data_IF_043542426071
#
_entry.id   IF_043542426071
#
_cell.length_a   1.000
_cell.length_b   1.000
_cell.length_c   1.000
_cell.angle_alpha   90.00
_cell.angle_beta   90.00
_cell.angle_gamma   90.00
#
_symmetry.space_group_name_H-M   'P 1'
#
loop_
_entity.id
_entity.type
_entity.pdbx_description
1 polymer ?
#
# COMPACT_ATOMS: atom_id res chain seq x y z
N UNK A 1 9.57 -77.56 13.73
CA UNK A 1 8.36 -76.35 13.92
C UNK A 1 8.80 -75.41 14.85
N UNK A 2 9.94 -74.80 14.80
CA UNK A 2 10.47 -73.36 15.57
C UNK A 2 10.51 -72.49 14.77
N UNK A 3 10.77 -72.37 12.97
CA UNK A 3 10.60 -71.57 12.37
C UNK A 3 9.85 -71.04 11.70
N UNK A 4 8.43 -70.72 12.07
CA UNK A 4 7.48 -70.43 11.49
C UNK A 4 6.68 -69.49 12.58
N UNK A 5 7.19 -69.43 13.83
CA UNK A 5 6.26 -68.95 14.56
C UNK A 5 7.69 -67.52 14.85
N UNK A 6 8.55 -66.71 14.54
CA UNK A 6 9.03 -66.18 15.05
C UNK A 6 8.90 -64.99 13.22
N UNK A 7 8.19 -65.72 12.13
CA UNK A 7 7.78 -64.62 11.22
C UNK A 7 6.82 -63.77 11.38
N UNK A 8 5.46 -64.96 12.36
CA UNK A 8 4.58 -63.70 13.61
C UNK A 8 4.65 -62.65 13.96
N UNK A 9 5.87 -63.12 14.68
CA UNK A 9 6.11 -62.12 15.81
C UNK A 9 7.03 -60.97 15.27
N UNK A 10 6.98 -60.60 14.02
CA UNK A 10 7.47 -59.52 13.11
C UNK A 10 6.64 -58.62 12.54
N UNK A 11 5.57 -59.21 12.98
CA UNK A 11 4.24 -58.35 12.66
C UNK A 11 2.95 -57.86 13.34
N UNK A 12 4.02 -57.13 15.15
CA UNK A 12 3.16 -57.06 15.72
C UNK A 12 4.53 -56.35 16.47
N UNK A 13 5.39 -55.09 15.99
CA UNK A 13 5.47 -53.89 16.35
C UNK A 13 6.31 -52.85 16.16
N UNK A 14 5.28 -51.60 16.32
CA UNK A 14 5.69 -49.89 15.61
C UNK A 14 5.28 -49.67 14.66
N UNK A 15 4.05 -49.56 14.40
CA UNK A 15 3.01 -48.59 13.55
C UNK A 15 3.07 -47.26 14.49
N UNK A 16 4.17 -47.12 15.06
CA UNK A 16 3.87 -45.58 16.00
C UNK A 16 3.83 -44.49 15.08
N UNK A 17 2.85 -44.96 14.13
CA UNK A 17 1.56 -43.60 13.36
C UNK A 17 1.20 -42.91 14.63
N UNK A 18 2.41 -41.52 14.57
CA UNK A 18 1.89 -40.42 15.73
C UNK A 18 0.92 -39.40 14.79
N UNK A 19 -0.55 -40.01 15.19
CA UNK A 19 -1.35 -38.78 14.63
C UNK A 19 -1.44 -38.17 15.86
N UNK A 20 -0.67 -37.22 14.85
CA UNK A 20 -0.55 -35.61 15.32
C UNK A 20 -1.91 -35.54 15.32
N UNK A 21 -2.69 -35.01 16.18
CA UNK A 21 -3.98 -34.59 16.34
C UNK A 21 -3.91 -33.29 15.39
N UNK A 22 -5.01 -33.78 14.39
CA UNK A 22 -5.17 -32.59 13.09
C UNK A 22 -5.87 -31.46 13.77
N UNK A 23 -5.27 -30.63 14.15
CA UNK A 23 -6.10 -29.01 14.90
C UNK A 23 -7.57 -29.24 14.26
N UNK A 24 -8.25 -28.45 14.96
CA UNK A 24 -9.35 -28.15 13.78
C UNK A 24 -9.30 -26.62 13.45
N UNK A 25 -10.34 -26.43 12.20
CA UNK A 25 -10.24 -24.74 12.02
C UNK A 25 -10.48 -24.03 13.58
N UNK A 26 -11.27 -24.22 14.24
CA UNK A 26 -11.68 -23.18 15.10
C UNK A 26 -11.08 -23.69 16.14
N UNK A 27 -10.10 -24.45 16.17
CA UNK A 27 -8.86 -24.34 17.03
C UNK A 27 -7.71 -23.47 16.43
N UNK A 28 -7.52 -23.95 15.71
CA UNK A 28 -6.38 -22.47 14.97
C UNK A 28 -6.66 -20.96 15.08
N UNK A 29 -8.48 -20.86 14.21
CA UNK A 29 -8.61 -19.58 14.58
C UNK A 29 -8.77 -19.30 16.37
N UNK A 30 -8.81 -19.72 17.43
CA UNK A 30 -8.62 -19.85 18.27
C UNK A 30 -7.49 -19.37 18.71
N UNK A 31 -6.50 -20.28 18.91
CA UNK A 31 -5.00 -20.27 19.16
C UNK A 31 -3.97 -18.61 18.01
N UNK A 32 -4.99 -18.79 16.85
CA UNK A 32 -4.04 -17.72 17.12
C UNK A 32 -4.47 -16.32 17.08
N UNK A 33 -5.80 -16.05 17.12
CA UNK A 33 -6.40 -14.91 17.61
C UNK A 33 -5.77 -14.67 19.34
N UNK A 34 -5.06 -15.90 20.02
CA UNK A 34 -4.93 -15.65 21.22
C UNK A 34 -3.83 -14.88 21.18
N UNK A 35 -2.73 -15.43 20.12
CA UNK A 35 -1.25 -15.15 19.70
C UNK A 35 -1.24 -13.79 19.47
N UNK A 36 -2.23 -13.65 18.53
CA UNK A 36 -2.64 -11.96 18.06
C UNK A 36 -3.00 -10.81 19.34
N UNK A 37 -3.62 -11.34 20.19
CA UNK A 37 -4.40 -10.75 21.69
C UNK A 37 -2.75 -10.61 22.42
N UNK A 38 -2.22 -11.00 22.05
CA UNK A 38 -0.65 -11.62 23.24
C UNK A 38 0.42 -10.66 22.07
N UNK A 39 0.03 -9.81 21.08
CA UNK A 39 0.52 -9.52 20.34
C UNK A 39 2.49 -9.87 19.77
N UNK A 40 2.10 -11.47 19.71
CA UNK A 40 2.58 -12.28 19.12
C UNK A 40 2.75 -12.56 17.50
N UNK A 41 2.63 -11.58 17.11
CA UNK A 41 2.17 -11.53 15.36
C UNK A 41 2.71 -12.58 14.20
N UNK A 42 4.44 -13.12 14.87
CA UNK A 42 4.64 -14.24 13.85
C UNK A 42 3.91 -15.43 14.13
N UNK A 43 3.71 -16.00 15.64
CA UNK A 43 3.26 -16.97 16.11
C UNK A 43 1.65 -17.03 15.22
N UNK A 44 0.93 -16.05 15.36
CA UNK A 44 -0.38 -15.74 14.86
C UNK A 44 -0.20 -15.87 13.21
N UNK A 45 0.69 -15.36 12.68
CA UNK A 45 0.61 -15.73 11.38
C UNK A 45 0.71 -16.92 11.09
N UNK A 46 1.93 -17.53 11.34
CA UNK A 46 1.98 -19.08 11.52
C UNK A 46 0.68 -19.65 11.74
N UNK A 47 -0.08 -19.74 12.63
CA UNK A 47 -1.08 -20.20 13.06
C UNK A 47 -2.29 -20.23 12.01
N UNK A 48 -2.55 -18.66 11.68
CA UNK A 48 -3.90 -18.55 10.88
C UNK A 48 -2.97 -19.09 9.42
N UNK A 49 -1.77 -19.18 9.05
CA UNK A 49 -1.39 -19.69 7.71
C UNK A 49 -1.87 -21.58 7.75
N UNK A 50 -1.81 -21.91 9.06
CA UNK A 50 -2.43 -23.25 8.95
C UNK A 50 -3.82 -23.29 8.72
N UNK A 51 -4.37 -22.50 9.61
CA UNK A 51 -6.14 -22.01 9.44
C UNK A 51 -6.36 -22.08 8.17
N UNK A 52 -5.89 -21.26 6.98
CA UNK A 52 -5.84 -21.19 6.01
C UNK A 52 -5.94 -22.07 4.93
N UNK A 53 -4.94 -23.35 5.07
CA UNK A 53 -4.23 -24.60 4.39
C UNK A 53 -5.42 -25.38 5.06
N UNK A 54 -5.79 -25.31 6.30
CA UNK A 54 -6.90 -26.57 6.74
C UNK A 54 -8.57 -26.32 6.12
N UNK A 55 -8.59 -25.00 5.56
CA UNK A 55 -9.93 -23.88 5.07
C UNK A 55 -9.65 -23.18 4.18
N UNK A 56 -9.58 -23.68 2.73
CA UNK A 56 -9.53 -22.15 2.30
C UNK A 56 -10.03 -21.41 1.39
N UNK A 57 -11.62 -21.67 2.08
CA UNK A 57 -12.70 -20.90 1.70
C UNK A 57 -13.55 -20.43 2.92
N UNK A 58 -12.59 -20.21 4.22
CA UNK A 58 -12.44 -19.49 5.37
C UNK A 58 -12.65 -18.01 5.02
N UNK A 59 -13.33 -17.33 5.56
CA UNK A 59 -13.29 -15.46 5.80
C UNK A 59 -12.39 -15.36 7.06
N UNK A 60 -12.69 -16.13 7.97
CA UNK A 60 -11.74 -15.14 9.10
C UNK A 60 -10.38 -15.88 8.99
N UNK A 61 -10.01 -17.04 8.78
CA UNK A 61 -8.94 -17.62 8.49
C UNK A 61 -7.81 -16.72 7.30
N UNK A 62 -8.47 -16.64 6.36
CA UNK A 62 -7.86 -15.09 5.04
C UNK A 62 -7.54 -13.61 6.03
N UNK A 63 -8.49 -13.03 6.66
CA UNK A 63 -9.20 -12.02 7.63
C UNK A 63 -8.58 -11.86 8.24
N UNK A 64 -8.21 -12.54 9.13
CA UNK A 64 -6.92 -12.55 10.47
C UNK A 64 -5.68 -13.07 10.20
N UNK A 65 -5.09 -13.81 9.07
CA UNK A 65 -3.80 -14.01 8.54
C UNK A 65 -3.61 -12.43 7.61
N UNK A 66 -4.48 -11.93 7.09
CA UNK A 66 -4.44 -10.44 6.82
C UNK A 66 -3.48 -9.54 7.45
N UNK A 67 -4.57 -9.26 9.04
CA UNK A 67 -4.07 -8.62 9.97
C UNK A 67 -2.64 -8.80 10.86
N UNK A 68 -2.44 -10.24 10.85
CA UNK A 68 -1.29 -10.46 11.50
C UNK A 68 -0.28 -10.14 10.52
N UNK A 69 -0.03 -10.37 9.21
CA UNK A 69 0.91 -9.99 8.25
C UNK A 69 0.86 -7.93 7.95
N UNK A 70 -0.22 -7.91 8.33
CA UNK A 70 -0.24 -6.27 8.71
C UNK A 70 0.63 -5.93 9.66
N UNK A 71 0.53 -6.18 10.54
CA UNK A 71 1.13 -6.10 12.30
C UNK A 71 2.92 -6.65 12.33
N UNK A 72 3.32 -7.27 10.91
CA UNK A 72 4.70 -7.10 10.44
C UNK A 72 5.09 -6.58 9.57
N UNK A 73 4.22 -5.80 8.80
CA UNK A 73 4.62 -4.71 8.28
C UNK A 73 4.85 -5.78 6.77
N UNK A 74 4.25 -7.11 6.40
CA UNK A 74 4.20 -7.16 5.22
C UNK A 74 3.29 -7.17 4.17
N UNK A 75 2.61 -5.75 4.01
CA UNK A 75 1.73 -5.24 3.70
C UNK A 75 1.28 -5.73 2.21
N UNK A 76 2.11 -6.38 1.22
CA UNK A 76 1.75 -6.65 -0.37
C UNK A 76 1.18 -8.46 0.11
N UNK A 77 1.73 -8.80 1.00
CA UNK A 77 0.77 -10.06 1.52
C UNK A 77 -0.52 -10.04 2.13
N UNK A 78 -0.42 -8.78 3.06
CA UNK A 78 -1.59 -8.35 3.99
C UNK A 78 -2.88 -8.47 2.71
N UNK A 79 -2.38 -7.88 1.86
CA UNK A 79 -3.36 -6.77 0.61
C UNK A 79 -3.94 -8.21 0.03
N UNK A 80 -2.97 -9.05 0.18
CA UNK A 80 -3.57 -10.32 -1.24
C UNK A 80 -4.86 -11.56 -0.04
N UNK A 81 -4.68 -11.60 1.04
CA UNK A 81 -5.15 -12.15 1.66
C UNK A 81 -6.71 -11.52 2.02
N UNK A 82 -6.41 -9.87 2.39
CA UNK A 82 -7.76 -9.51 2.59
C UNK A 82 -8.64 -9.55 0.89
N UNK A 83 -7.94 -9.20 -0.10
CA UNK A 83 -8.60 -9.89 -1.31
C UNK A 83 -9.37 -11.44 -1.50
N UNK A 84 -8.61 -12.16 -0.97
CA UNK A 84 -9.33 -13.23 -0.94
C UNK A 84 -10.57 -13.41 -0.02
N UNK A 85 -10.26 -12.73 1.43
CA UNK A 85 -11.53 -12.82 2.36
C UNK A 85 -12.53 -11.93 1.63
N UNK A 86 -12.35 -10.82 1.14
CA UNK A 86 -13.81 -9.75 0.02
C UNK A 86 -14.32 -10.98 -0.72
N UNK A 87 -13.51 -12.52 -1.53
CA UNK A 87 -13.99 -12.76 -2.42
C UNK A 87 -14.55 -13.90 -1.58
N UNK A 88 -14.39 -14.31 -0.55
CA UNK A 88 -14.88 -15.53 0.12
C UNK A 88 -16.82 -15.24 1.04
N UNK A 89 -16.21 -13.90 0.98
CA UNK A 89 -17.84 -13.41 2.03
C UNK A 89 -19.09 -12.57 1.20
N UNK A 90 -20.32 -12.83 1.64
CA UNK A 90 -21.12 -12.10 0.92
C UNK A 90 -21.98 -11.41 2.14
N UNK A 91 -21.07 -11.43 3.28
CA UNK A 91 -22.05 -10.21 4.32
C UNK A 91 -21.04 -9.17 4.21
N UNK A 92 -21.98 -8.05 4.26
CA UNK A 92 -21.87 -6.45 4.36
C UNK A 92 -20.19 -5.70 4.39
N UNK A 93 -20.90 -6.16 6.17
CA UNK A 93 -19.91 -5.92 7.26
C UNK A 93 -18.65 -6.64 7.01
N UNK A 94 -18.06 -7.53 6.43
CA UNK A 94 -17.09 -8.48 6.26
C UNK A 94 -16.67 -8.42 5.28
N UNK A 95 -17.40 -7.46 3.85
CA UNK A 95 -16.89 -6.59 2.60
C UNK A 95 -16.16 -5.87 3.33
N UNK A 96 -17.21 -4.68 4.01
CA UNK A 96 -16.66 -3.34 4.58
C UNK A 96 -15.16 -3.29 5.08
N UNK A 97 -15.17 -4.51 6.05
CA UNK A 97 -13.55 -4.50 6.99
C UNK A 97 -12.53 -4.67 6.10
N UNK A 98 -13.19 -5.79 5.34
CA UNK A 98 -11.56 -6.30 4.16
C UNK A 98 -11.52 -5.33 3.51
N UNK A 99 -12.46 -3.98 2.76
CA UNK A 99 -11.87 -3.22 2.02
C UNK A 99 -10.77 -2.46 2.64
N UNK A 100 -11.66 -2.44 3.92
CA UNK A 100 -10.85 -1.06 4.92
C UNK A 100 -9.45 -1.17 5.19
N UNK A 101 -9.26 -2.47 5.18
CA UNK A 101 -7.99 -2.97 6.31
C UNK A 101 -6.95 -3.36 4.96
N UNK A 102 -7.98 -3.50 3.77
CA UNK A 102 -6.78 -3.35 2.50
C UNK A 102 -6.44 -1.86 2.12
N UNK A 103 -7.08 -0.80 2.38
CA UNK A 103 -7.26 0.69 2.11
C UNK A 103 -5.75 0.49 3.14
N UNK A 104 -5.72 0.34 4.42
CA UNK A 104 -5.23 0.52 5.18
C UNK A 104 -3.83 0.12 5.05
N UNK A 105 -3.57 -1.47 3.93
CA UNK A 105 -2.39 -1.89 4.04
C UNK A 105 -2.06 -1.08 2.97
N UNK A 106 -2.59 -0.50 1.61
CA UNK A 106 -1.99 0.17 0.16
C UNK A 106 -1.52 1.43 0.87
N UNK A 107 -2.18 2.05 1.56
CA UNK A 107 -1.53 2.95 2.82
C UNK A 107 -0.58 3.39 3.41
N UNK A 108 0.08 2.49 4.12
CA UNK A 108 1.27 1.95 4.41
C UNK A 108 2.38 1.98 3.88
N UNK A 109 1.91 0.88 2.65
CA UNK A 109 2.87 0.56 1.68
C UNK A 109 3.18 1.10 0.61
N UNK A 110 2.15 3.07 0.76
CA UNK A 110 3.09 3.94 -0.26
C UNK A 110 1.81 4.20 -1.55
N UNK A 111 0.78 3.36 -1.63
CA UNK A 111 0.18 3.55 -2.90
C UNK A 111 -1.01 4.17 -2.56
N UNK A 112 -0.89 5.29 -2.20
CA UNK A 112 -2.36 6.38 -2.12
C UNK A 112 -3.28 6.06 -2.64
N UNK A 113 -3.28 5.95 -3.92
CA UNK A 113 -4.22 5.87 -4.94
C UNK A 113 -5.23 4.57 -4.95
N UNK A 114 -4.96 3.55 -4.75
CA UNK A 114 -5.00 2.01 -4.40
C UNK A 114 -6.01 2.32 -2.85
N UNK A 115 -5.41 2.86 -2.30
CA UNK A 115 -6.02 2.95 -0.60
C UNK A 115 -7.63 3.92 -0.94
N UNK A 116 -7.25 4.77 -1.73
CA UNK A 116 -8.71 5.60 -2.08
C UNK A 116 -9.17 4.90 -2.39
N UNK A 117 -9.24 3.81 -3.82
CA UNK A 117 -10.12 3.09 -3.98
C UNK A 117 -10.74 1.86 -3.40
N UNK A 118 -9.46 1.52 -2.28
CA UNK A 118 -10.30 0.78 -1.23
C UNK A 118 -11.42 1.29 -0.34
N UNK A 119 -10.60 2.23 0.05
CA UNK A 119 -11.84 3.16 1.20
C UNK A 119 -12.97 3.37 0.41
N UNK A 120 -13.55 3.83 -0.69
CA UNK A 120 -14.35 3.80 -1.55
C UNK A 120 -15.00 2.95 -1.40
N UNK A 121 -15.07 1.80 -1.72
CA UNK A 121 -15.46 0.56 -1.74
C UNK A 121 -15.80 -0.12 -0.57
N UNK A 122 -15.69 0.34 0.46
CA UNK A 122 -15.54 -0.39 1.61
C UNK A 122 -16.87 0.84 2.45
N UNK A 123 -16.75 2.09 2.24
CA UNK A 123 -18.18 3.07 2.34
C UNK A 123 -19.58 2.57 1.26
N UNK A 124 -19.15 1.43 0.23
CA UNK A 124 -20.36 0.90 -0.78
C UNK A 124 -20.93 0.48 0.57
N UNK A 125 -20.25 -0.37 1.42
CA UNK A 125 -21.00 -0.84 2.22
C UNK A 125 -21.14 -0.65 3.68
N UNK A 126 -20.71 0.41 4.16
CA UNK A 126 -20.85 0.70 5.42
C UNK A 126 -20.44 2.33 5.04
N UNK A 127 -21.83 3.39 4.23
CA UNK A 127 -21.39 4.24 4.11
C UNK A 127 -21.13 5.49 4.90
N UNK A 128 -21.68 5.51 6.46
CA UNK A 128 -21.88 6.49 7.80
C UNK A 128 -20.44 6.19 8.47
N UNK A 129 -19.51 5.03 8.14
CA UNK A 129 -18.33 4.63 9.41
C UNK A 129 -17.19 5.73 8.95
N UNK A 130 -17.48 6.76 9.65
CA UNK A 130 -16.59 8.00 10.08
C UNK A 130 -14.78 7.66 9.95
N UNK A 131 -14.73 6.44 10.33
CA UNK A 131 -13.15 5.81 9.94
C UNK A 131 -12.58 5.68 8.45
N UNK A 132 -13.80 5.01 8.19
CA UNK A 132 -13.55 5.10 6.69
C UNK A 132 -13.00 6.53 6.05
N UNK A 133 -14.20 7.39 6.13
CA UNK A 133 -14.27 8.72 5.73
C UNK A 133 -12.65 9.40 5.88
N UNK A 134 -12.29 9.14 7.34
CA UNK A 134 -11.36 9.81 7.62
C UNK A 134 -9.95 9.40 7.25
N UNK A 135 -10.04 8.21 7.23
CA UNK A 135 -8.84 7.56 6.32
C UNK A 135 -8.87 7.44 4.67
N UNK A 136 -9.89 7.73 4.40
CA UNK A 136 -9.99 8.20 2.82
C UNK A 136 -9.86 9.75 2.57
N UNK A 137 -9.69 10.30 3.39
CA UNK A 137 -9.27 11.85 3.06
C UNK A 137 -8.17 12.09 4.11
N UNK A 138 -7.22 11.20 4.43
CA UNK A 138 -5.75 11.18 4.93
C UNK A 138 -5.27 10.52 3.37
N UNK A 139 -5.81 9.40 2.81
CA UNK A 139 -5.21 8.66 1.57
C UNK A 139 -4.99 9.78 0.37
N UNK A 140 -6.19 10.40 0.07
CA UNK A 140 -5.95 11.57 -0.75
C UNK A 140 -5.44 12.84 -0.70
N UNK A 141 -4.96 13.17 0.35
CA UNK A 141 -3.99 13.93 0.57
C UNK A 141 -2.80 13.75 0.40
N UNK A 142 -1.95 12.66 0.98
CA UNK A 142 -1.38 11.74 0.81
C UNK A 142 -0.55 11.29 -0.79
N UNK A 143 -1.74 11.00 -1.69
CA UNK A 143 -2.09 11.11 -3.22
C UNK A 143 -1.23 12.37 -3.58
N UNK A 144 -1.65 13.69 -3.06
CA UNK A 144 -1.81 14.83 -3.61
C UNK A 144 -0.28 15.14 -3.40
N UNK A 145 0.15 15.13 -2.02
CA UNK A 145 1.25 15.12 -1.83
C UNK A 145 2.52 14.83 -2.72
N UNK A 146 2.24 13.29 -3.15
CA UNK A 146 3.00 12.90 -4.12
C UNK A 146 3.01 12.98 -5.25
N UNK A 147 2.25 13.63 -5.86
CA UNK A 147 1.82 14.11 -7.38
C UNK A 147 2.50 15.47 -6.78
N UNK A 148 2.04 16.25 -6.40
CA UNK A 148 3.06 17.52 -6.14
C UNK A 148 4.49 17.22 -5.77
N UNK A 149 5.03 16.30 -5.64
CA UNK A 149 6.46 16.32 -5.61
C UNK A 149 7.12 15.22 -6.32
N UNK A 150 6.51 14.87 -7.30
CA UNK A 150 6.72 14.68 -8.75
C UNK A 150 7.00 15.36 -10.13
N UNK A 151 5.83 16.33 -9.53
CA UNK A 151 5.86 17.75 -10.30
C UNK A 151 6.88 18.69 -10.27
N UNK A 152 7.20 18.12 -9.01
CA UNK A 152 8.58 19.55 -8.52
C UNK A 152 10.21 18.96 -9.08
N UNK A 153 10.20 17.72 -9.05
CA UNK A 153 11.12 17.25 -9.35
C UNK A 153 11.28 17.08 -11.27
N UNK A 154 10.12 16.46 -11.77
CA UNK A 154 10.28 16.55 -13.29
C UNK A 154 10.83 18.28 -13.66
N UNK A 155 10.00 19.04 -13.03
CA UNK A 155 10.42 20.96 -13.05
C UNK A 155 12.19 21.32 -13.06
N UNK A 156 12.53 21.07 -11.79
CA UNK A 156 14.12 20.90 -11.21
C UNK A 156 14.82 20.20 -12.92
N UNK A 157 14.41 18.93 -12.89
CA UNK A 157 15.24 18.33 -13.99
C UNK A 157 15.08 18.78 -15.35
N UNK A 158 13.93 19.93 -15.50
CA UNK A 158 13.56 20.41 -16.78
C UNK A 158 14.57 21.66 -16.76
N UNK A 159 15.06 22.00 -15.84
CA UNK A 159 15.86 23.46 -15.12
C UNK A 159 17.17 22.90 -15.43
N UNK A 160 17.70 22.13 -14.76
CA UNK A 160 19.08 21.15 -14.68
C UNK A 160 19.25 21.04 -16.75
N UNK A 161 18.02 20.07 -17.48
CA UNK A 161 18.84 20.25 -18.48
C UNK A 161 18.36 21.30 -19.62
N UNK A 162 17.61 22.46 -19.05
CA UNK A 162 18.02 23.34 -19.81
C UNK A 162 19.46 24.17 -19.49
N UNK A 163 20.11 24.44 -18.44
CA UNK A 163 21.18 24.79 -17.84
C UNK A 163 22.56 24.22 -18.63
N UNK A 164 22.37 22.84 -18.69
CA UNK A 164 23.50 21.89 -19.85
C UNK A 164 23.41 22.05 -20.87
N UNK A 165 22.71 22.35 -21.82
CA UNK A 165 22.20 22.66 -23.45
C UNK A 165 22.65 24.18 -23.14
N UNK A 166 22.43 24.87 -22.13
CA UNK A 166 23.39 26.31 -22.57
C UNK A 166 24.53 26.19 -22.15
N UNK A 167 25.29 25.68 -21.63
CA UNK A 167 26.72 25.35 -21.17
C UNK A 167 27.20 24.57 -22.75
N UNK A 168 26.49 23.49 -23.19
CA UNK A 168 27.33 23.06 -24.30
C UNK A 168 27.17 23.78 -25.44
N UNK A 169 26.44 24.76 -25.77
CA UNK A 169 26.30 26.11 -26.84
C UNK A 169 27.14 26.73 -26.32
N UNK A 170 27.95 27.12 -25.26
CA UNK A 170 28.63 27.98 -25.18
C UNK A 170 30.04 27.52 -25.28
N UNK A 171 30.58 26.21 -25.03
CA UNK A 171 31.96 25.72 -25.14
C UNK A 171 31.72 25.76 -26.86
N UNK A 172 30.79 25.81 -27.89
CA UNK A 172 30.87 25.13 -29.11
C UNK A 172 31.19 26.70 -29.84
N UNK A 173 30.81 27.98 -29.10
CA UNK A 173 30.92 29.65 -29.68
C UNK A 173 32.57 29.78 -29.33
N UNK A 174 32.94 29.24 -28.36
CA UNK A 174 34.31 29.61 -28.19
C UNK A 174 35.82 28.33 -29.36
N UNK A 175 35.09 27.75 -29.87
CA UNK A 175 35.80 27.15 -30.65
C UNK A 175 36.31 27.65 -32.26
N UNK A 176 34.99 28.73 -32.67
CA UNK A 176 35.05 29.02 -33.95
C UNK A 176 35.24 30.47 -33.94
N UNK A 177 36.06 30.65 -32.88
CA UNK A 177 37.24 32.60 -33.60
C UNK A 177 38.30 32.12 -34.09
N UNK A 178 38.80 30.75 -34.93
CA UNK A 178 40.22 30.93 -35.14
C UNK A 178 40.09 30.48 -36.87
N UNK A 179 39.35 30.77 -37.53
CA UNK A 179 39.57 31.14 -38.78
C UNK A 179 38.87 31.59 -39.78
N UNK A 180 39.69 32.85 -40.62
CA UNK A 180 39.29 33.47 -41.67
C UNK A 180 40.44 32.45 -42.63
N UNK A 181 40.00 32.57 -43.88
CA UNK A 181 40.26 32.61 -45.43
C UNK A 181 39.93 31.97 -46.05
N UNK A 182 39.55 32.43 -47.14
CA UNK A 182 39.65 31.74 -48.62
C UNK A 182 38.48 31.31 -49.34
N UNK A 183 37.99 31.85 -49.52
CA UNK A 183 37.83 32.21 -51.43
C UNK A 183 36.61 30.98 -52.30
N UNK A 184 36.20 31.91 -52.92
CA UNK A 184 35.73 31.59 -54.47
C UNK A 184 34.28 30.69 -54.70
N UNK A 185 32.94 31.63 -55.01
CA UNK A 185 32.56 31.54 -56.42
C UNK A 185 31.67 30.12 -56.64
N UNK A 186 30.45 30.40 -56.73
CA UNK A 186 29.37 30.45 -58.48
C UNK A 186 28.10 31.00 -58.24
N UNK A 187 27.62 31.90 -59.17
CA UNK A 187 26.37 32.65 -59.50
C UNK A 187 25.25 31.10 -59.36
N UNK A 188 24.08 31.36 -58.80
CA UNK A 188 22.71 32.04 -60.09
C UNK A 188 21.56 31.77 -59.11
N UNK A 189 20.86 33.08 -59.13
CA UNK A 189 19.35 33.20 -59.06
C UNK A 189 18.71 32.60 -60.02
N UNK A 190 17.28 32.55 -60.06
CA UNK A 190 16.24 33.70 -59.54
C UNK A 190 15.51 32.89 -58.81
N UNK A 191 14.64 33.93 -57.99
CA UNK A 191 13.05 34.00 -57.89
C UNK A 191 12.53 33.13 -56.95
N UNK A 192 11.11 33.51 -56.38
CA UNK A 192 9.84 32.95 -55.92
C UNK A 192 9.18 33.29 -54.66
N UNK A 193 8.49 34.68 -54.77
CA UNK A 193 7.21 35.22 -53.90
C UNK A 193 6.84 34.75 -52.21
N UNK A 194 6.84 35.69 -51.69
CA UNK A 194 5.73 36.04 -50.85
C UNK A 194 5.17 35.08 -49.85
N UNK A 195 5.18 35.90 -48.27
CA UNK A 195 4.19 36.19 -47.45
C UNK A 195 4.28 35.23 -45.96
N UNK A 196 3.70 35.79 -45.22
CA UNK A 196 2.95 37.29 -45.03
C UNK A 196 3.43 37.61 -43.19
N UNK A 197 2.89 38.68 -42.91
CA UNK A 197 2.96 39.43 -41.55
C UNK A 197 2.59 38.83 -40.54
N UNK A 198 2.91 38.77 -39.45
CA UNK A 198 2.00 39.61 -38.16
C UNK A 198 3.17 40.08 -37.29
N UNK A 199 3.09 41.70 -37.35
CA UNK A 199 3.43 42.46 -36.34
C UNK A 199 2.53 42.33 -35.05
N UNK A 200 2.69 42.79 -33.67
CA UNK A 200 3.58 43.40 -32.86
C UNK A 200 3.17 43.96 -31.76
N UNK A 201 3.87 45.02 -31.48
CA UNK A 201 3.66 45.66 -29.85
C UNK A 201 3.15 44.96 -28.82
N UNK A 202 4.27 45.15 -27.83
CA UNK A 202 4.89 46.24 -27.29
C UNK A 202 4.43 47.19 -25.77
N UNK A 203 5.12 47.05 -24.70
CA UNK A 203 5.07 48.00 -24.18
C UNK A 203 6.04 47.85 -22.55
N UNK A 204 7.28 48.46 -22.30
CA UNK A 204 8.36 48.50 -21.39
C UNK A 204 7.45 49.61 -20.00
N UNK A 205 8.07 49.20 -19.06
CA UNK A 205 7.80 50.28 -17.79
C UNK A 205 8.10 49.63 -16.36
N UNK A 206 9.05 49.75 -16.05
CA UNK A 206 9.94 49.68 -14.75
C UNK A 206 9.36 50.47 -13.47
N UNK A 207 9.21 50.25 -12.36
CA UNK A 207 9.70 50.54 -11.07
C UNK A 207 9.77 49.85 -9.94
N UNK A 208 11.16 50.36 -9.42
CA UNK A 208 11.42 49.55 -8.06
C UNK A 208 10.89 50.64 -6.97
N UNK A 209 10.49 50.36 -6.02
CA UNK A 209 10.76 50.79 -4.89
C UNK A 209 11.22 49.74 -3.57
N UNK A 210 12.09 49.49 -2.75
CA UNK A 210 12.82 48.45 -2.22
C UNK A 210 12.86 48.81 -0.94
N UNK A 211 11.90 48.01 0.16
CA UNK A 211 11.89 47.99 1.82
C UNK A 211 11.88 46.63 2.11
N UNK A 212 13.56 46.12 2.14
CA UNK A 212 13.62 44.71 2.83
C UNK A 212 12.93 44.93 4.49
N UNK A 213 12.34 43.61 4.98
CA UNK A 213 12.33 43.27 5.99
C UNK A 213 12.57 41.68 5.98
N UNK A 214 13.58 40.84 6.37
CA UNK A 214 13.99 39.37 6.28
C UNK A 214 12.98 38.35 7.37
N UNK A 215 13.20 37.02 6.67
CA UNK A 215 11.72 36.41 6.57
C UNK A 215 11.60 35.57 7.93
N UNK A 216 10.15 36.07 7.84
CA UNK A 216 9.27 34.70 8.50
C UNK A 216 8.64 33.80 7.05
N UNK A 217 9.40 32.51 7.16
CA UNK A 217 9.35 31.42 6.08
C UNK A 217 8.12 30.59 7.25
N UNK A 218 6.78 30.85 6.36
CA UNK A 218 5.60 29.94 6.79
C UNK A 218 5.48 28.57 6.17
N UNK A 219 5.86 28.20 6.09
CA UNK A 219 5.60 26.88 5.28
C UNK A 219 5.55 25.44 5.62
N UNK A 220 4.83 25.15 6.82
CA UNK A 220 4.51 24.01 7.57
C UNK A 220 2.92 23.66 7.30
N UNK A 221 1.86 24.21 6.72
CA UNK A 221 0.80 24.03 6.19
C UNK A 221 0.03 22.83 5.65
N UNK A 222 0.98 22.09 5.11
CA UNK A 222 0.71 21.15 4.24
C UNK A 222 1.36 19.31 4.75
N UNK A 223 1.90 19.05 5.96
CA UNK A 223 1.54 18.48 6.60
C UNK A 223 0.59 17.86 7.65
N UNK A 224 0.02 17.25 7.43
CA UNK A 224 -0.82 15.81 8.41
C UNK A 224 -0.01 16.02 9.53
N UNK A 225 -0.55 16.76 10.82
CA UNK A 225 0.60 16.87 11.89
C UNK A 225 0.88 14.95 12.24
N UNK A 226 1.97 14.34 12.54
CA UNK A 226 2.57 13.58 12.90
C UNK A 226 1.44 12.77 13.77
N UNK A 227 1.29 13.73 14.46
CA UNK A 227 0.28 13.33 16.12
C UNK A 227 -1.11 12.90 15.61
N UNK A 228 -1.89 13.90 14.72
CA UNK A 228 -3.06 13.16 14.25
C UNK A 228 -2.98 12.07 13.12
N UNK A 229 -2.09 12.00 12.55
CA UNK A 229 -1.91 10.55 11.56
C UNK A 229 -1.49 9.67 12.69
N UNK A 230 -0.86 9.97 13.71
CA UNK A 230 -0.40 8.38 14.84
C UNK A 230 -2.06 8.04 15.62
N UNK A 231 -2.44 9.30 15.61
CA UNK A 231 -4.29 9.37 16.29
C UNK A 231 -4.98 8.70 15.54
N UNK A 232 -5.62 8.85 14.58
CA UNK A 232 -5.73 8.68 13.29
C UNK A 232 -5.89 7.03 13.20
N UNK A 233 -4.55 6.42 13.21
CA UNK A 233 -4.06 5.30 13.02
C UNK A 233 -4.44 4.39 14.49
N UNK A 234 -4.35 5.11 15.32
CA UNK A 234 -4.95 4.39 16.82
C UNK A 234 -6.41 4.12 16.94
N UNK A 235 -7.31 4.94 16.23
CA UNK A 235 -8.67 5.16 16.56
C UNK A 235 -8.79 4.27 15.21
N UNK A 236 -8.61 4.18 14.28
CA UNK A 236 -8.69 3.70 13.33
C UNK A 236 -8.71 1.57 13.38
N UNK A 237 -7.03 1.58 14.57
CA UNK A 237 -6.98 0.13 14.72
C UNK A 237 -8.10 -0.31 15.96
N UNK A 238 -8.33 0.88 16.80
CA UNK A 238 -9.52 0.66 17.49
C UNK A 238 -10.63 -0.19 17.01
N UNK A 239 -11.26 0.71 15.75
CA UNK A 239 -12.38 0.49 15.22
C UNK A 239 -12.18 -0.66 14.65
N UNK A 240 -10.97 -1.42 13.69
CA UNK A 240 -10.79 -2.68 13.22
C UNK A 240 -10.80 -3.61 14.54
N UNK A 241 -10.25 -3.52 15.78
CA UNK A 241 -10.70 -4.37 17.01
C UNK A 241 -11.67 -4.69 17.24
N UNK A 242 -12.67 -3.40 17.08
CA UNK A 242 -14.33 -3.64 17.79
C UNK A 242 -15.13 -4.28 16.56
N UNK A 243 -14.71 -3.66 14.90
CA UNK A 243 -14.89 -4.64 13.98
C UNK A 243 -15.12 -6.14 14.13
N UNK A 244 -13.42 -6.33 14.27
CA UNK A 244 -12.79 -7.85 14.20
C UNK A 244 -13.50 -8.38 15.74
N UNK A 245 -13.92 -7.80 16.53
CA UNK A 245 -14.66 -8.41 17.91
C UNK A 245 -15.74 -9.13 17.59
N UNK A 246 -16.98 -7.77 16.97
CA UNK A 246 -18.39 -8.14 16.50
C UNK A 246 -18.13 -9.63 15.35
N UNK A 247 -17.01 -9.45 14.23
CA UNK A 247 -17.17 -10.90 13.95
C UNK A 247 -16.20 -12.21 14.17
N UNK A 248 -15.43 -11.60 15.30
CA UNK A 248 -15.42 -13.14 15.67
C UNK A 248 -15.81 -13.56 16.64
N UNK A 249 -16.61 -12.46 17.38
CA UNK A 249 -18.17 -12.92 18.10
C UNK A 249 -18.90 -13.44 17.32
N UNK A 250 -19.45 -13.28 16.08
CA UNK A 250 -20.72 -13.58 15.22
C UNK A 250 -20.11 -15.17 15.09
N UNK A 251 -18.92 -15.30 14.17
CA UNK A 251 -18.78 -16.34 13.85
C UNK A 251 -17.75 -17.16 14.94
N UNK A 252 -18.00 -16.89 16.28
CA UNK A 252 -17.13 -17.46 17.61
C UNK A 252 -17.86 -18.41 17.94
N UNK A 253 -19.16 -18.99 18.19
CA UNK A 253 -19.94 -19.97 18.87
C UNK A 253 -20.06 -21.16 17.97
N UNK A 254 -18.86 -21.72 18.33
CA UNK A 254 -18.43 -23.34 18.59
C UNK A 254 -17.16 -23.45 19.77
N UNK A 255 -17.27 -23.57 20.97
CA UNK A 255 -16.76 -24.00 22.18
C UNK A 255 -17.02 -25.77 21.88
N UNK A 256 -16.13 -26.47 21.50
CA UNK A 256 -16.57 -27.90 21.84
C UNK A 256 -17.02 -27.75 22.88
N UNK A 257 -18.40 -28.42 23.11
CA UNK A 257 -19.03 -28.83 24.35
C UNK A 257 -17.90 -29.84 24.67
N UNK A 258 -17.07 -29.33 25.89
CA UNK A 258 -16.48 -30.46 26.95
C UNK A 258 -17.68 -31.54 27.00
N UNK A 259 -17.58 -32.83 26.40
CA UNK A 259 -18.16 -34.09 26.91
C UNK A 259 -17.33 -34.53 28.59
N UNK A 260 -17.49 -34.00 28.99
CA UNK A 260 -17.35 -34.63 30.48
C UNK A 260 -18.57 -34.98 30.55
N UNK A 261 -18.80 -36.36 30.32
CA UNK A 261 -19.79 -37.41 31.14
C UNK A 261 -19.14 -37.27 32.44
N UNK A 262 -19.55 -37.23 33.47
CA UNK A 262 -19.98 -37.14 34.48
C UNK A 262 -20.43 -38.17 34.79
N UNK A 263 -19.82 -39.45 35.10
CA UNK A 263 -20.28 -40.71 35.39
C UNK A 263 -19.23 -41.00 36.63
#
# INVERSE_FOLDING_TARGET
>A
MLRKFFVHISLFFLGLIAVKAQESLNTLIFRGNRSFDKQKYGEATSTFSEAVKKNEKDFGAHYNLGNSLYKIKKYDEAIAEYQKAQKITNNKDEKAASYYNEGNAHLQNGDGEKAVNAYKNALKFDPDNEAILKNLQIAKKKQKQKDNKQNQQNQQQNQQNNQNKNQDNNQNQQGDQNHENKNNNTKNQPNGNIGDQNKGKGNQGAEKQNQKNEPQNPNDQNKIPKDLQKLILQRSANQERETAKKLLNKNGYYSPESNTKDW
#
